data_IF_705388399433
#
_entry.id   IF_705388399433
#
_cell.length_a   1.000
_cell.length_b   1.000
_cell.length_c   1.000
_cell.angle_alpha   90.00
_cell.angle_beta   90.00
_cell.angle_gamma   90.00
#
_symmetry.space_group_name_H-M   'P 1'
#
loop_
_entity.id
_entity.type
_entity.pdbx_description
1 polymer ?
#
# COMPACT_ATOMS: atom_id res chain seq x y z
N UNK A 1 -28.93 24.59 -45.34
CA UNK A 1 -28.04 23.50 -45.61
C UNK A 1 -28.68 22.22 -46.26
N UNK A 2 -29.72 21.83 -46.07
CA UNK A 2 -30.10 20.37 -46.98
C UNK A 2 -30.31 20.66 -48.47
N UNK A 3 -30.97 21.95 -48.84
CA UNK A 3 -30.57 21.79 -50.27
C UNK A 3 -29.19 21.97 -50.51
N UNK A 4 -27.79 21.76 -50.21
CA UNK A 4 -26.86 21.84 -50.68
C UNK A 4 -26.45 20.54 -50.70
N UNK A 5 -27.04 19.41 -49.16
CA UNK A 5 -26.66 18.13 -49.51
C UNK A 5 -27.44 17.55 -50.85
N UNK A 6 -28.75 18.12 -50.61
CA UNK A 6 -29.29 17.32 -51.74
C UNK A 6 -28.64 17.28 -53.44
N UNK A 7 -28.49 18.82 -53.49
CA UNK A 7 -27.50 18.85 -55.13
C UNK A 7 -26.26 18.17 -55.19
N UNK A 8 -25.98 17.69 -54.00
CA UNK A 8 -24.40 17.14 -54.05
C UNK A 8 -24.17 15.54 -53.05
N UNK A 9 -24.71 14.97 -53.46
CA UNK A 9 -25.04 13.35 -52.62
C UNK A 9 -23.83 13.13 -52.32
N UNK A 10 -22.99 12.83 -53.41
CA UNK A 10 -21.39 12.40 -53.48
C UNK A 10 -21.00 12.91 -51.34
N UNK A 11 -21.10 14.34 -51.63
CA UNK A 11 -20.35 14.93 -50.35
C UNK A 11 -20.93 14.50 -49.19
N UNK A 12 -22.39 14.39 -49.19
CA UNK A 12 -22.65 13.94 -47.98
C UNK A 12 -22.77 12.60 -48.00
N UNK A 13 -22.33 11.93 -48.71
CA UNK A 13 -21.67 10.24 -48.18
C UNK A 13 -20.53 10.41 -47.77
N UNK A 14 -19.45 11.17 -48.82
CA UNK A 14 -17.85 11.23 -47.97
C UNK A 14 -17.80 11.80 -46.30
N UNK A 15 -18.89 13.01 -46.10
CA UNK A 15 -19.24 13.06 -44.95
C UNK A 15 -19.52 11.89 -43.87
N UNK A 16 -20.34 10.93 -44.00
CA UNK A 16 -21.22 10.19 -43.58
C UNK A 16 -20.08 9.26 -43.13
N UNK A 17 -19.37 8.86 -44.07
CA UNK A 17 -18.31 7.54 -44.59
C UNK A 17 -16.99 8.33 -43.02
N UNK A 18 -16.94 9.68 -42.84
CA UNK A 18 -15.95 10.33 -42.36
C UNK A 18 -16.28 10.24 -40.97
N UNK A 19 -17.50 10.12 -40.57
CA UNK A 19 -18.20 10.43 -39.20
C UNK A 19 -18.60 8.50 -38.75
N UNK A 20 -18.34 7.62 -39.50
CA UNK A 20 -18.86 6.26 -39.55
C UNK A 20 -17.35 5.95 -39.25
N UNK A 21 -15.99 6.33 -39.69
CA UNK A 21 -14.56 6.22 -39.69
C UNK A 21 -14.09 6.57 -38.35
N UNK A 22 -14.77 7.38 -37.54
CA UNK A 22 -14.30 8.51 -36.37
C UNK A 22 -15.10 7.80 -35.34
N UNK A 23 -16.61 7.03 -35.76
CA UNK A 23 -16.64 6.71 -34.89
C UNK A 23 -16.25 5.31 -34.45
N UNK A 24 -15.67 4.43 -35.79
CA UNK A 24 -15.28 3.06 -35.34
C UNK A 24 -14.49 3.39 -34.91
N UNK A 25 -13.01 4.58 -34.85
CA UNK A 25 -11.77 4.70 -33.80
C UNK A 25 -12.15 4.98 -32.88
N UNK A 26 -13.34 5.36 -32.69
CA UNK A 26 -13.68 5.90 -31.02
C UNK A 26 -13.96 4.69 -30.41
N UNK A 27 -15.06 3.39 -30.37
CA UNK A 27 -15.33 2.46 -30.23
C UNK A 27 -13.87 1.89 -29.78
N UNK A 28 -13.06 1.60 -30.84
CA UNK A 28 -11.88 0.56 -30.51
C UNK A 28 -11.09 1.22 -29.39
N UNK A 29 -10.88 2.44 -29.23
CA UNK A 29 -10.26 3.38 -28.31
C UNK A 29 -10.73 3.71 -27.01
N UNK A 30 -12.29 3.56 -26.98
CA UNK A 30 -13.05 3.94 -25.75
C UNK A 30 -12.85 2.86 -24.98
N UNK A 31 -12.11 3.25 -23.19
CA UNK A 31 -12.27 2.37 -22.26
C UNK A 31 -13.81 1.46 -21.64
N UNK A 32 -13.90 0.41 -21.95
CA UNK A 32 -14.95 -0.43 -21.25
C UNK A 32 -14.90 -0.42 -19.48
N UNK A 33 -15.76 -0.15 -18.94
CA UNK A 33 -15.98 0.23 -17.89
C UNK A 33 -17.51 -0.01 -17.40
N UNK A 34 -17.71 -0.67 -16.08
CA UNK A 34 -18.96 -0.92 -15.92
C UNK A 34 -19.87 -0.11 -15.53
N UNK A 35 -19.14 1.12 -14.31
CA UNK A 35 -19.68 2.15 -13.85
C UNK A 35 -18.55 3.25 -14.36
N UNK A 36 -19.11 4.43 -14.45
CA UNK A 36 -17.91 5.64 -14.18
C UNK A 36 -17.51 5.77 -12.75
N UNK A 37 -16.08 5.97 -12.52
CA UNK A 37 -15.88 6.57 -10.95
C UNK A 37 -16.52 7.49 -10.35
N UNK A 38 -17.71 6.76 -10.16
CA UNK A 38 -18.90 7.98 -8.99
C UNK A 38 -18.46 8.05 -7.48
N UNK A 39 -17.43 7.31 -7.02
CA UNK A 39 -16.88 7.35 -5.72
C UNK A 39 -16.25 8.34 -5.19
N UNK A 40 -16.49 9.12 -4.59
CA UNK A 40 -15.65 9.85 -3.76
C UNK A 40 -13.81 9.70 -3.47
N UNK A 41 -12.95 10.41 -3.98
CA UNK A 41 -11.79 9.77 -3.42
C UNK A 41 -11.45 9.58 -2.53
N UNK A 42 -10.90 8.63 -1.79
CA UNK A 42 -10.61 8.02 -0.33
C UNK A 42 -8.71 7.53 -0.58
N UNK A 43 -8.54 7.90 0.71
CA UNK A 43 -6.76 7.64 1.16
C UNK A 43 -6.52 6.81 2.23
N UNK A 44 -6.37 5.55 2.31
CA UNK A 44 -6.38 4.97 3.77
C UNK A 44 -4.84 4.88 3.97
N UNK A 45 -4.67 5.07 5.30
CA UNK A 45 -3.46 4.88 6.09
C UNK A 45 -3.52 3.33 6.84
N UNK A 46 -2.78 2.73 7.03
CA UNK A 46 -2.97 1.30 7.65
C UNK A 46 -1.94 1.33 8.41
N UNK A 47 -1.37 1.17 9.90
CA UNK A 47 -0.42 0.64 10.33
C UNK A 47 -0.82 -0.62 11.48
N UNK A 48 -0.13 -0.95 12.01
CA UNK A 48 -0.03 -2.43 12.98
C UNK A 48 0.72 -2.13 14.07
N UNK A 49 0.64 -2.39 15.65
CA UNK A 49 0.84 -2.40 16.51
C UNK A 49 0.97 -4.08 17.33
N UNK A 50 1.71 -4.20 16.98
CA UNK A 50 1.63 -6.06 17.81
C UNK A 50 1.71 -6.11 19.20
N UNK A 51 0.60 -6.51 19.47
CA UNK A 51 0.21 -6.89 21.10
C UNK A 51 -0.19 -6.07 21.68
N UNK A 52 -0.78 -4.89 21.19
CA UNK A 52 -1.62 -3.96 21.45
C UNK A 52 -3.02 -3.79 22.01
N UNK A 53 -4.19 -3.62 22.85
CA UNK A 53 -5.29 -4.00 22.81
C UNK A 53 -6.02 -2.73 21.66
N UNK A 54 -6.95 -2.77 21.21
CA UNK A 54 -7.74 -1.60 20.83
C UNK A 54 -7.89 -0.10 21.55
N UNK A 55 -7.92 0.02 22.33
CA UNK A 55 -7.63 1.47 23.41
C UNK A 55 -6.21 1.84 23.59
N UNK A 56 -5.26 1.05 23.51
CA UNK A 56 -3.95 1.36 23.39
C UNK A 56 -3.80 1.72 22.24
N UNK A 57 -3.81 0.96 21.15
CA UNK A 57 -3.80 1.55 19.28
C UNK A 57 -4.59 2.97 19.32
N UNK A 58 -6.23 3.04 19.47
CA UNK A 58 -6.74 4.16 19.37
C UNK A 58 -6.11 5.31 19.91
N UNK A 59 -5.15 5.13 21.67
CA UNK A 59 -4.32 6.61 22.10
C UNK A 59 -3.53 6.86 21.36
N UNK A 60 -2.52 5.89 21.35
CA UNK A 60 -1.29 6.19 20.66
C UNK A 60 -1.08 6.03 19.68
N UNK A 61 -1.47 5.46 18.37
CA UNK A 61 -1.77 5.66 16.98
C UNK A 61 -2.85 6.56 16.24
N UNK A 62 -3.55 5.89 16.94
CA UNK A 62 -5.17 6.78 15.61
C UNK A 62 -4.86 7.98 15.85
N UNK A 63 -5.75 8.38 16.96
CA UNK A 63 -5.47 9.89 17.38
C UNK A 63 -4.31 10.79 17.30
N UNK A 64 -3.18 10.20 17.67
CA UNK A 64 -2.07 11.04 17.02
C UNK A 64 -2.16 11.21 15.69
N UNK A 65 -2.48 10.08 14.98
CA UNK A 65 -2.26 10.64 13.43
C UNK A 65 -3.02 11.17 13.01
N UNK A 66 -4.82 11.17 13.65
CA UNK A 66 -6.33 11.74 13.13
C UNK A 66 -5.93 13.41 13.62
N UNK A 67 -5.22 14.53 14.63
CA UNK A 67 -4.70 15.29 14.78
C UNK A 67 -4.08 15.90 14.20
N UNK A 68 -3.09 15.27 13.82
CA UNK A 68 -2.05 15.73 12.39
C UNK A 68 -2.74 15.63 11.01
N UNK A 69 -3.74 15.54 10.92
CA UNK A 69 -4.51 15.40 9.51
C UNK A 69 -5.32 16.44 9.26
N UNK A 70 -5.35 17.66 10.12
CA UNK A 70 -5.98 18.99 9.86
C UNK A 70 -5.26 19.54 8.34
N UNK A 71 -6.12 20.19 8.07
CA UNK A 71 -5.52 21.18 7.10
C UNK A 71 -5.07 20.46 5.48
N UNK A 72 -5.89 19.35 5.32
CA UNK A 72 -5.82 19.00 3.90
C UNK A 72 -6.87 19.60 3.25
N UNK A 73 -6.51 19.74 2.05
CA UNK A 73 -7.43 20.15 1.13
C UNK A 73 -8.59 19.33 0.67
N UNK A 74 -9.93 20.02 -0.02
CA UNK A 74 -10.97 19.14 0.31
C UNK A 74 -11.27 17.75 0.79
N UNK A 75 -10.60 17.91 2.19
CA UNK A 75 -11.27 16.12 2.66
C UNK A 75 -13.13 16.81 3.42
N UNK A 76 -13.98 15.58 3.24
CA UNK A 76 -14.82 15.82 3.26
C UNK A 76 -15.19 14.88 4.87
N UNK A 77 -14.48 13.71 4.85
CA UNK A 77 -14.91 13.33 6.15
C UNK A 77 -13.68 12.38 6.40
N UNK A 78 -13.43 12.14 7.96
CA UNK A 78 -12.72 11.08 7.94
C UNK A 78 -12.97 10.15 8.56
N UNK A 79 -13.13 8.68 9.18
CA UNK A 79 -13.40 7.44 9.53
C UNK A 79 -12.12 6.59 10.00
N UNK A 80 -12.04 6.62 11.33
CA UNK A 80 -10.30 5.74 11.67
C UNK A 80 -11.30 4.30 12.67
N UNK A 81 -10.62 2.95 12.41
CA UNK A 81 -10.93 1.44 13.20
C UNK A 81 -9.96 1.59 13.81
N UNK A 82 -9.91 1.01 14.29
CA UNK A 82 -8.75 -0.31 16.07
C UNK A 82 -9.01 -0.74 15.69
N UNK A 83 -8.44 -1.87 16.12
CA UNK A 83 -9.04 -3.13 16.24
C UNK A 83 -7.93 -4.11 17.53
N UNK A 84 -8.41 -5.19 18.12
CA UNK A 84 -8.14 -5.82 19.15
C UNK A 84 -6.92 -6.80 18.81
N UNK A 85 -6.29 -6.91 17.68
CA UNK A 85 -5.28 -7.42 16.81
C UNK A 85 -4.13 -6.63 17.06
N UNK A 86 -4.54 -5.06 17.04
CA UNK A 86 -3.38 -4.36 17.18
C UNK A 86 -3.39 -3.28 15.56
N UNK A 87 -4.43 -3.39 14.76
CA UNK A 87 -4.27 -3.08 13.56
C UNK A 87 -5.09 -1.84 13.72
N UNK A 88 -5.03 -0.80 12.66
CA UNK A 88 -5.56 0.69 12.49
C UNK A 88 -5.62 1.20 11.15
N UNK A 89 -6.62 1.06 11.12
CA UNK A 89 -6.93 1.63 9.29
C UNK A 89 -7.94 3.03 9.40
N UNK A 90 -7.44 4.27 9.09
CA UNK A 90 -7.97 5.40 8.91
C UNK A 90 -8.02 5.83 7.02
N UNK A 91 -9.60 5.93 7.15
CA UNK A 91 -9.87 6.13 5.66
C UNK A 91 -10.37 7.83 5.85
N UNK A 92 -9.66 8.69 5.18
CA UNK A 92 -9.72 9.59 4.77
C UNK A 92 -10.41 9.75 3.56
N UNK A 93 -11.67 10.47 3.12
CA UNK A 93 -12.92 11.02 2.24
C UNK A 93 -12.48 12.09 1.60
N UNK A 94 -12.51 12.48 0.11
CA UNK A 94 -12.14 13.52 -0.15
C UNK A 94 -13.80 14.01 -1.69
N UNK A 95 -13.72 15.29 -1.46
CA UNK A 95 -14.70 16.01 -2.38
C UNK A 95 -14.36 15.52 -4.07
N UNK A 96 -15.91 14.83 -4.36
CA UNK A 96 -15.96 14.66 -5.98
C UNK A 96 -15.09 15.80 -6.73
N UNK A 97 -14.04 15.39 -7.77
CA UNK A 97 -13.33 16.12 -8.35
C UNK A 97 -11.51 16.30 -7.99
N UNK A 98 -12.01 16.01 -6.48
CA UNK A 98 -10.55 15.95 -5.95
C UNK A 98 -9.29 14.90 -6.66
N UNK A 99 -7.71 15.45 -7.36
CA UNK A 99 -7.49 14.36 -7.53
C UNK A 99 -6.41 13.19 -6.32
N UNK A 100 -6.61 12.14 -6.82
CA UNK A 100 -6.51 10.94 -5.64
C UNK A 100 -4.96 11.14 -5.24
N UNK A 101 -3.89 11.71 -6.84
CA UNK A 101 -2.63 12.05 -6.29
C UNK A 101 -2.18 12.81 -5.44
N UNK A 102 -2.64 13.48 -5.62
CA UNK A 102 -2.50 15.30 -4.84
C UNK A 102 -2.80 14.84 -3.67
N UNK A 103 -4.22 13.97 -3.05
CA UNK A 103 -4.95 13.91 -1.91
C UNK A 103 -3.95 12.92 -1.54
N UNK A 104 -3.29 11.69 -1.66
CA UNK A 104 -2.49 10.75 -1.24
C UNK A 104 -0.97 11.91 -0.48
N UNK A 105 -0.34 12.25 -1.60
CA UNK A 105 0.78 13.30 -1.15
C UNK A 105 0.14 14.13 0.26
N UNK A 106 -0.76 14.78 -0.05
CA UNK A 106 -0.67 15.48 1.37
C UNK A 106 -1.01 14.53 2.42
N UNK A 107 -1.78 13.82 2.58
CA UNK A 107 -1.99 12.96 3.38
C UNK A 107 -0.63 12.18 4.00
N UNK A 108 0.60 11.83 2.89
CA UNK A 108 1.66 11.14 3.20
C UNK A 108 2.52 12.57 3.72
N UNK A 109 2.66 13.81 3.45
CA UNK A 109 3.06 14.79 4.66
C UNK A 109 2.55 15.28 5.58
N UNK A 110 1.33 14.99 5.77
CA UNK A 110 0.71 14.93 6.89
C UNK A 110 1.30 14.21 8.04
N UNK A 111 1.33 12.55 7.52
CA UNK A 111 1.44 11.80 8.38
C UNK A 111 2.84 11.70 8.81
N UNK A 112 3.64 11.76 7.73
CA UNK A 112 5.88 12.43 8.51
C UNK A 112 5.88 12.89 9.13
N UNK A 113 4.82 14.07 9.61
CA UNK A 113 5.04 15.10 11.06
C UNK A 113 4.47 14.01 12.20
N UNK A 114 3.67 13.11 11.95
CA UNK A 114 3.11 12.82 13.24
C UNK A 114 3.71 11.12 13.30
N UNK A 115 4.60 11.00 12.41
CA UNK A 115 5.28 9.61 12.46
C UNK A 115 6.78 9.63 13.59
N UNK A 116 6.93 10.85 13.76
CA UNK A 116 8.14 10.80 15.50
C UNK A 116 7.28 10.41 16.25
N UNK A 117 6.18 11.04 16.62
CA UNK A 117 5.01 10.83 18.03
C UNK A 117 4.78 9.02 18.00
N UNK A 118 4.47 8.28 16.92
CA UNK A 118 3.87 7.01 17.43
C UNK A 118 5.49 6.04 18.03
N UNK A 119 4.59 5.07 18.51
CA UNK A 119 5.60 4.18 19.08
C UNK A 119 6.39 3.40 18.05
N UNK A 120 7.56 3.44 18.52
CA UNK A 120 8.62 2.67 17.87
C UNK A 120 8.71 1.16 17.15
N UNK A 121 7.97 0.74 17.59
CA UNK A 121 7.18 -0.72 17.41
C UNK A 121 6.13 -0.80 16.13
N UNK A 122 5.44 0.46 16.08
CA UNK A 122 5.02 1.07 14.80
C UNK A 122 5.75 1.55 13.69
N UNK A 123 6.27 2.54 13.98
CA UNK A 123 7.16 2.89 13.48
C UNK A 123 8.44 2.16 12.67
N UNK A 124 9.13 0.94 12.90
CA UNK A 124 9.93 -0.29 12.60
C UNK A 124 8.99 -1.07 11.75
N UNK A 125 7.58 -1.09 12.29
CA UNK A 125 6.36 -2.56 11.16
C UNK A 125 6.39 -1.11 9.67
N UNK A 126 6.33 0.24 9.85
CA UNK A 126 6.21 0.88 8.84
C UNK A 126 4.44 1.05 8.62
N UNK A 127 4.20 2.31 8.08
CA UNK A 127 2.63 2.84 7.57
C UNK A 127 2.28 2.85 6.41
N UNK A 128 1.52 2.14 5.99
CA UNK A 128 0.99 1.99 4.62
C UNK A 128 0.18 3.46 4.40
N UNK A 129 0.28 4.23 2.81
CA UNK A 129 -0.71 5.08 2.30
C UNK A 129 -1.15 4.91 1.31
N UNK A 130 -2.55 4.38 1.02
CA UNK A 130 -2.89 3.66 -0.16
C UNK A 130 -3.83 4.65 -0.51
N UNK A 131 -4.51 4.75 -2.00
CA UNK A 131 -5.98 5.14 -2.46
C UNK A 131 -6.81 3.76 -2.25
N UNK A 132 -7.63 4.04 -1.34
CA UNK A 132 -9.01 3.23 -0.82
C UNK A 132 -9.97 3.07 -1.80
N UNK A 133 -9.62 1.66 -2.26
CA UNK A 133 -10.75 1.56 -3.16
C UNK A 133 -11.28 0.02 -2.72
N UNK A 134 -12.76 0.02 -2.80
CA UNK A 134 -13.66 -0.53 -2.17
C UNK A 134 -13.90 -2.31 -3.06
N UNK A 135 -13.50 -2.22 -3.96
CA UNK A 135 -13.21 -3.35 -4.97
C UNK A 135 -12.31 -4.47 -5.32
N UNK A 136 -12.78 -5.39 -5.16
CA UNK A 136 -11.22 -5.96 -5.63
C UNK A 136 -11.50 -6.73 -7.32
N UNK A 137 -10.61 -6.20 -7.95
CA UNK A 137 -10.97 -7.17 -9.23
C UNK A 137 -11.40 -8.39 -9.49
N UNK A 138 -9.82 -8.69 -8.70
CA UNK A 138 -9.81 -10.33 -9.16
C UNK A 138 -9.77 -10.59 -7.58
N UNK A 139 -9.58 -12.43 -7.11
CA UNK A 139 -8.96 -12.83 -6.42
C UNK A 139 -8.31 -14.20 -6.89
N UNK A 140 -6.77 -13.97 -6.68
CA UNK A 140 -6.14 -15.70 -7.65
C UNK A 140 -5.93 -16.41 -5.95
N UNK A 141 -6.46 -17.49 -6.21
CA UNK A 141 -6.30 -19.23 -5.52
C UNK A 141 -5.02 -19.43 -5.44
N UNK A 142 -4.02 -19.66 -5.16
CA UNK A 142 -2.83 -20.50 -4.76
C UNK A 142 -3.26 -21.92 -4.20
N UNK A 143 -3.04 -23.07 -4.82
CA UNK A 143 -2.92 -24.74 -4.38
C UNK A 143 -2.34 -25.53 -5.02
N UNK A 144 -1.96 -26.54 -3.77
CA UNK A 144 -1.23 -27.33 -3.96
C UNK A 144 -1.14 -28.85 -3.96
N UNK A 145 -0.99 -29.38 -5.12
CA UNK A 145 -1.41 -30.92 -5.26
C UNK A 145 -0.79 -32.12 -3.65
N UNK A 146 0.38 -31.23 -3.75
CA UNK A 146 1.51 -32.18 -2.83
C UNK A 146 0.65 -31.68 -1.17
N UNK A 147 0.77 -32.71 -0.09
CA UNK A 147 0.01 -32.98 0.98
C UNK A 147 0.76 -32.06 2.08
N UNK A 148 2.21 -32.05 1.41
CA UNK A 148 3.35 -31.34 2.53
C UNK A 148 3.35 -30.21 2.22
N UNK A 149 2.85 -29.40 1.57
CA UNK A 149 2.75 -28.33 1.37
C UNK A 149 1.38 -27.50 2.13
N UNK A 150 1.74 -26.73 2.96
CA UNK A 150 1.28 -25.94 4.03
C UNK A 150 0.75 -24.61 3.65
N UNK A 151 -0.50 -23.78 3.36
CA UNK A 151 -0.63 -22.53 3.61
C UNK A 151 0.17 -21.74 3.92
N UNK A 152 1.72 -21.42 5.03
CA UNK A 152 2.13 -20.86 5.17
C UNK A 152 3.53 -20.79 3.95
N UNK A 153 3.61 -22.44 3.46
CA UNK A 153 4.53 -22.41 2.37
C UNK A 153 4.12 -21.83 1.22
N UNK A 154 2.75 -21.85 0.37
CA UNK A 154 1.71 -21.28 -0.17
C UNK A 154 1.90 -19.37 -0.26
N UNK A 155 2.24 -19.22 1.24
CA UNK A 155 2.09 -17.78 0.75
C UNK A 155 3.47 -17.37 0.87
N UNK A 156 4.92 -17.85 1.22
CA UNK A 156 5.81 -17.44 1.43
C UNK A 156 6.34 -17.36 -0.30
N UNK A 157 5.99 -18.42 -0.70
CA UNK A 157 6.03 -18.31 -2.31
C UNK A 157 4.99 -17.11 -3.05
N UNK A 158 3.85 -16.90 -2.60
CA UNK A 158 3.23 -16.01 -3.35
C UNK A 158 4.05 -14.51 -3.10
N UNK A 159 4.25 -14.54 -1.71
CA UNK A 159 4.80 -13.33 -1.18
C UNK A 159 6.20 -13.11 -2.29
N UNK A 160 7.06 -13.98 -1.95
CA UNK A 160 8.52 -13.73 -2.59
C UNK A 160 8.99 -13.38 -4.01
N UNK A 161 7.75 -14.73 -4.72
CA UNK A 161 8.02 -14.63 -6.15
C UNK A 161 7.06 -13.70 -6.95
N UNK A 162 5.27 -13.49 -6.41
CA UNK A 162 4.36 -13.11 -7.30
C UNK A 162 3.81 -12.41 -7.14
N UNK A 163 4.14 -11.43 -5.96
CA UNK A 163 2.90 -10.51 -5.41
C UNK A 163 4.09 -9.23 -5.84
N UNK A 164 5.59 -9.09 -5.63
CA UNK A 164 5.83 -7.77 -6.47
C UNK A 164 5.60 -7.87 -7.72
N UNK A 165 5.48 -8.86 -8.73
CA UNK A 165 5.56 -9.16 -10.33
C UNK A 165 4.51 -8.47 -10.27
N UNK A 166 3.44 -9.17 -9.36
CA UNK A 166 1.90 -8.47 -10.12
C UNK A 166 2.16 -7.08 -9.67
N UNK A 167 2.06 -6.47 -8.93
CA UNK A 167 2.12 -4.92 -8.51
C UNK A 167 2.56 -3.89 -9.05
N UNK A 168 3.90 -4.61 -10.01
CA UNK A 168 4.36 -3.33 -10.66
C UNK A 168 3.33 -4.15 -12.26
N UNK A 169 2.39 -4.45 -12.90
CA UNK A 169 1.69 -4.53 -13.65
C UNK A 169 0.81 -3.16 -14.03
N UNK A 170 0.94 -3.01 -15.15
CA UNK A 170 0.59 -1.43 -15.54
C UNK A 170 -1.39 -1.42 -15.41
N UNK A 171 -2.46 -1.21 -14.78
CA UNK A 171 -3.48 -1.21 -14.63
C UNK A 171 -3.37 -1.80 -13.07
N UNK A 172 -2.61 -1.97 -12.77
CA UNK A 172 -2.82 -2.63 -10.67
C UNK A 172 -2.42 -2.17 -9.96
N UNK A 173 -3.75 -1.32 -9.14
CA UNK A 173 -3.68 -0.44 -7.78
C UNK A 173 -3.17 -1.26 -6.90
N UNK A 174 -3.60 -1.88 -5.95
CA UNK A 174 -3.39 -2.82 -4.72
C UNK A 174 -3.17 -3.88 -4.92
N UNK A 175 -2.26 -4.82 -4.26
CA UNK A 175 -2.23 -6.40 -4.26
C UNK A 175 -1.86 -6.89 -2.80
N UNK A 176 -2.97 -7.07 -2.16
CA UNK A 176 -3.30 -7.89 -0.94
C UNK A 176 -3.16 -9.36 -0.99
N UNK A 177 -2.36 -9.70 0.10
CA UNK A 177 -1.81 -10.78 0.21
C UNK A 177 -2.53 -11.75 1.39
N UNK A 178 -3.18 -12.60 1.04
CA UNK A 178 -4.35 -13.48 1.92
C UNK A 178 -3.04 -14.73 2.88
N UNK A 179 -1.93 -14.25 3.71
CA UNK A 179 -1.55 -14.70 4.24
C UNK A 179 0.05 -13.57 4.62
N UNK A 180 0.84 -14.68 4.87
CA UNK A 180 2.23 -13.96 4.97
C UNK A 180 3.19 -14.53 4.92
N UNK A 181 4.18 -13.68 4.42
CA UNK A 181 5.86 -14.27 3.89
C UNK A 181 6.54 -14.90 5.30
N UNK A 182 7.10 -16.14 5.10
CA UNK A 182 8.35 -16.42 6.07
C UNK A 182 8.73 -15.48 7.19
N UNK A 183 8.97 -16.01 8.88
CA UNK A 183 9.12 -15.20 9.53
C UNK A 183 9.64 -16.10 10.49
N UNK A 184 11.42 -15.92 11.14
CA UNK A 184 11.64 -16.57 12.06
C UNK A 184 10.97 -16.56 13.38
N UNK A 185 10.43 -17.45 13.72
CA UNK A 185 9.59 -17.77 14.85
C UNK A 185 10.13 -18.47 16.00
N UNK A 186 10.97 -17.32 16.91
CA UNK A 186 11.45 -17.61 18.42
C UNK A 186 10.20 -18.20 19.53
N UNK A 187 9.60 -19.33 19.36
CA UNK A 187 9.21 -19.52 20.65
C UNK A 187 9.97 -19.80 22.10
N UNK A 188 10.31 -18.86 23.28
CA UNK A 188 10.87 -18.99 23.97
C UNK A 188 10.03 -20.10 25.19
N UNK A 189 10.92 -20.90 25.38
CA UNK A 189 10.69 -21.69 26.85
C UNK A 189 11.07 -20.81 27.91
N UNK A 190 9.72 -20.73 28.92
CA UNK A 190 10.02 -19.94 30.26
C UNK A 190 10.55 -21.00 31.33
N UNK A 191 10.65 -22.23 31.05
CA UNK A 191 11.30 -22.92 32.04
C UNK A 191 13.11 -23.13 32.50
N UNK A 192 12.88 -22.99 30.84
CA UNK A 192 15.13 -23.13 30.33
C UNK A 192 15.34 -22.10 30.39
N UNK A 193 14.54 -20.83 29.76
CA UNK A 193 15.34 -19.14 30.37
C UNK A 193 15.46 -19.28 32.23
N UNK A 194 14.38 -19.75 32.98
CA UNK A 194 14.19 -19.80 34.42
C UNK A 194 15.80 -20.34 35.16
N UNK A 195 15.88 -22.07 34.17
CA UNK A 195 16.90 -22.90 34.49
C UNK A 195 18.45 -21.87 34.21
N UNK A 196 18.36 -21.07 33.26
CA UNK A 196 19.68 -20.79 32.79
C UNK A 196 19.81 -19.32 33.30
N UNK A 197 18.70 -18.47 34.19
CA UNK A 197 18.74 -17.07 34.60
C UNK A 197 18.82 -16.21 33.53
N UNK A 198 18.25 -16.32 32.52
CA UNK A 198 17.57 -15.75 31.18
C UNK A 198 16.58 -14.70 31.28
N UNK A 199 16.09 -13.84 30.39
CA UNK A 199 15.10 -12.98 30.25
C UNK A 199 15.01 -13.26 29.44
N UNK A 200 13.74 -12.55 28.43
CA UNK A 200 13.56 -12.56 26.87
C UNK A 200 14.39 -11.22 26.41
N UNK A 201 14.58 -10.42 27.06
CA UNK A 201 15.31 -9.55 27.01
C UNK A 201 16.78 -9.67 26.32
N UNK A 202 17.15 -10.33 27.32
CA UNK A 202 18.38 -11.02 26.57
C UNK A 202 18.10 -11.52 25.61
N UNK A 203 17.63 -13.10 25.37
CA UNK A 203 17.49 -13.25 23.97
C UNK A 203 17.21 -12.14 23.24
N UNK A 204 16.40 -11.38 22.95
CA UNK A 204 16.57 -10.25 22.06
C UNK A 204 17.78 -9.40 21.87
N UNK A 205 17.71 -8.71 23.05
CA UNK A 205 19.39 -8.43 23.06
C UNK A 205 20.29 -9.19 21.86
N UNK A 206 20.59 -10.38 22.50
CA UNK A 206 21.50 -11.13 21.71
C UNK A 206 21.54 -11.38 20.17
N UNK A 207 19.82 -11.73 20.05
CA UNK A 207 19.64 -11.54 18.52
C UNK A 207 19.98 -10.45 17.79
N UNK A 208 19.99 -9.24 18.40
CA UNK A 208 20.33 -8.14 17.79
C UNK A 208 21.81 -7.82 17.85
N UNK A 209 22.54 -8.23 18.32
CA UNK A 209 24.01 -8.16 18.23
C UNK A 209 24.77 -9.54 17.30
N UNK A 210 23.99 -11.00 17.08
CA UNK A 210 24.81 -11.27 16.94
C UNK A 210 23.83 -11.88 15.01
N UNK A 211 22.54 -11.09 15.00
CA UNK A 211 21.90 -11.40 13.51
C UNK A 211 21.89 -9.92 12.89
N UNK A 212 23.43 -9.32 12.81
CA UNK A 212 23.46 -7.81 12.46
C UNK A 212 24.21 -8.63 11.25
N UNK A 213 24.06 -7.25 9.83
CA UNK A 213 24.83 -7.24 8.94
C UNK A 213 26.00 -6.22 9.46
N UNK A 214 27.59 -6.59 10.00
CA UNK A 214 28.43 -5.58 10.09
C UNK A 214 29.14 -5.19 8.27
N UNK A 215 28.98 -4.01 8.71
CA UNK A 215 29.73 -3.80 7.59
C UNK A 215 31.51 -2.91 7.74
N UNK A 216 31.72 -4.65 6.94
CA UNK A 216 33.28 -4.51 6.90
C UNK A 216 33.82 -3.68 6.20
N UNK A 217 34.10 -2.22 6.56
CA UNK A 217 34.88 -1.47 5.70
C UNK A 217 36.13 -2.10 4.64
N UNK A 218 36.56 -0.94 3.71
CA UNK A 218 37.47 -1.50 2.71
C UNK A 218 38.23 -1.63 2.94
N UNK A 219 39.72 -2.49 2.86
CA UNK A 219 41.17 -2.29 2.85
C UNK A 219 41.11 -2.15 1.23
N UNK A 220 42.04 -0.11 1.44
CA UNK A 220 42.74 0.25 0.26
C UNK A 220 41.54 1.48 -0.35
N UNK A 221 40.47 1.77 0.92
CA UNK A 221 40.02 2.71 0.29
C UNK A 221 40.66 3.58 -0.38
N UNK A 222 40.86 4.52 -1.38
CA UNK A 222 41.57 6.16 -1.28
C UNK A 222 40.98 6.76 -0.80
N UNK A 223 42.54 7.16 -0.18
CA UNK A 223 42.01 8.32 0.76
C UNK A 223 41.64 9.76 0.15
N UNK A 224 40.54 10.80 0.40
CA UNK A 224 40.12 11.53 -0.07
C UNK A 224 41.39 12.42 -0.01
N UNK A 225 42.12 13.04 -1.06
CA UNK A 225 43.04 14.10 -1.01
C UNK A 225 42.52 15.09 0.13
N UNK A 226 42.71 15.59 0.62
CA UNK A 226 42.63 16.88 1.18
C UNK A 226 43.04 17.41 0.35
N UNK A 227 42.57 18.75 -0.60
CA UNK A 227 42.92 20.01 -1.40
C UNK A 227 43.30 20.66 0.01
N UNK A 228 44.38 21.46 0.45
CA UNK A 228 44.92 22.36 0.82
C UNK A 228 43.90 23.54 0.16
N UNK A 229 43.33 24.53 0.94
CA UNK A 229 43.32 26.10 1.00
C UNK A 229 43.80 27.01 -0.51
#
# INVERSE_FOLDING_TARGET
MANFFIRRPIFAWVLAIILMMAGALAILQLPVAQYPTIAPPAVSVSANYPGADAQTVQDTVTQVIEQNMNGIDNLMYMSSTSDSAGSVTITLTFQSGTDPDIAQVQVQNKLQLATPLLPQEVQQQGISVEKSSSSYLMVAGFVSDNPDTTQDDISDYVASNVKDTLSRLNGVGDVQLFGAQYAMRIWLDADLLNKYKLTPVDVINQLKVQNDQIAAGQLGGRQRYQGNS
#
